data_IF_015806413109
#
_entry.id   IF_015806413109
#
_cell.length_a   1.000
_cell.length_b   1.000
_cell.length_c   1.000
_cell.angle_alpha   90.00
_cell.angle_beta   90.00
_cell.angle_gamma   90.00
#
_symmetry.space_group_name_H-M   'P 1'
#
loop_
_entity.id
_entity.type
_entity.pdbx_description
1 polymer ?
#
# COMPACT_ATOMS: atom_id res chain seq x y z
N UNK A 1 8.50 17.00 33.87
CA UNK A 1 8.85 16.78 35.31
C UNK A 1 9.45 15.21 35.22
N UNK A 2 10.37 14.81 35.95
CA UNK A 2 10.43 13.61 36.10
C UNK A 2 9.45 12.45 36.65
N UNK A 3 9.29 11.18 36.08
CA UNK A 3 8.16 11.02 37.29
C UNK A 3 8.69 9.99 38.07
N UNK A 4 10.20 9.76 38.40
CA UNK A 4 11.02 9.47 39.26
C UNK A 4 10.87 10.64 40.71
N UNK A 5 10.50 11.66 40.44
CA UNK A 5 10.27 12.52 41.28
C UNK A 5 8.61 13.67 41.13
N UNK A 6 8.00 13.15 40.55
CA UNK A 6 6.51 12.81 40.59
C UNK A 6 5.63 12.61 41.57
N UNK A 7 5.19 13.24 43.05
CA UNK A 7 3.99 12.45 43.92
C UNK A 7 3.21 11.47 43.56
N UNK A 8 2.83 11.74 42.30
CA UNK A 8 1.85 11.48 41.67
C UNK A 8 1.86 9.62 41.29
N UNK A 9 3.52 9.29 41.28
CA UNK A 9 3.75 8.17 41.17
C UNK A 9 4.52 7.73 41.99
N UNK A 10 4.73 8.09 42.93
CA UNK A 10 5.65 8.02 43.92
C UNK A 10 5.29 6.06 44.50
N UNK A 11 3.85 5.80 44.43
CA UNK A 11 3.37 4.64 44.46
C UNK A 11 3.77 3.65 43.73
N UNK A 12 4.38 3.91 42.24
CA UNK A 12 4.58 2.95 41.35
C UNK A 12 6.03 2.96 41.52
N UNK A 13 6.85 1.35 42.00
CA UNK A 13 8.03 1.08 41.78
C UNK A 13 8.84 1.80 39.94
N UNK A 14 9.53 2.11 39.93
CA UNK A 14 10.30 2.69 38.70
C UNK A 14 11.26 1.15 38.09
N UNK A 15 11.21 0.22 37.47
CA UNK A 15 12.07 -1.05 36.81
C UNK A 15 12.93 -0.61 36.03
N UNK A 16 13.96 -0.74 35.76
CA UNK A 16 14.89 -0.37 35.41
C UNK A 16 14.72 -1.81 33.90
N UNK A 17 15.32 -1.03 32.93
CA UNK A 17 15.43 -1.99 31.53
C UNK A 17 16.67 -3.08 32.40
N UNK A 18 16.62 -5.04 32.32
CA UNK A 18 17.46 -5.79 32.52
C UNK A 18 17.92 -6.25 31.23
N UNK A 19 18.82 -5.57 30.98
CA UNK A 19 19.57 -6.12 29.68
C UNK A 19 21.08 -7.13 30.04
N UNK A 20 21.01 -7.60 31.30
CA UNK A 20 21.96 -8.81 31.84
C UNK A 20 23.45 -8.30 32.20
N UNK A 21 24.11 -9.11 32.65
CA UNK A 21 25.46 -8.58 33.16
C UNK A 21 26.67 -8.29 31.84
N UNK A 22 26.63 -8.84 30.94
CA UNK A 22 26.77 -8.28 29.60
C UNK A 22 26.00 -8.01 28.22
N UNK A 23 25.76 -7.04 28.16
CA UNK A 23 24.55 -6.33 27.59
C UNK A 23 24.78 -6.15 25.89
N UNK A 24 24.29 -6.81 25.13
CA UNK A 24 24.99 -6.57 23.58
C UNK A 24 23.80 -5.44 22.68
N UNK A 25 24.52 -4.86 21.80
CA UNK A 25 23.00 -3.62 21.25
C UNK A 25 22.55 -2.89 22.22
N UNK A 26 23.43 -2.08 22.96
CA UNK A 26 23.03 -1.72 24.37
C UNK A 26 22.86 0.02 23.84
N UNK A 27 21.93 0.74 24.11
CA UNK A 27 21.91 2.15 24.05
C UNK A 27 21.75 2.59 25.09
N UNK A 28 22.36 3.92 24.77
CA UNK A 28 23.22 5.02 25.73
C UNK A 28 22.03 5.84 25.77
N UNK A 29 21.21 5.55 26.70
CA UNK A 29 19.62 6.29 26.44
C UNK A 29 19.93 7.44 27.53
N UNK A 30 19.04 8.73 26.58
CA UNK A 30 18.77 9.74 27.56
C UNK A 30 18.69 9.76 29.27
N UNK A 31 18.59 10.14 30.22
CA UNK A 31 17.92 10.35 31.55
C UNK A 31 16.50 10.73 31.12
N UNK A 32 15.50 11.30 30.64
CA UNK A 32 14.58 11.31 30.57
C UNK A 32 13.79 10.28 29.81
N UNK A 33 14.61 9.52 28.85
CA UNK A 33 13.62 8.25 28.12
C UNK A 33 13.46 7.49 29.62
N UNK A 34 14.74 6.90 30.18
CA UNK A 34 15.20 5.90 30.91
C UNK A 34 13.97 5.98 32.12
N UNK A 35 13.77 7.76 32.72
CA UNK A 35 12.61 7.76 33.43
C UNK A 35 11.72 7.24 33.28
N UNK A 36 11.02 7.69 31.86
CA UNK A 36 9.60 7.30 31.33
C UNK A 36 9.53 5.82 31.40
N UNK A 37 10.74 5.49 30.82
CA UNK A 37 10.79 3.43 30.46
C UNK A 37 10.41 3.10 31.52
N UNK A 38 11.36 3.57 32.85
CA UNK A 38 11.15 2.47 33.70
C UNK A 38 10.37 2.57 34.81
N UNK A 39 9.51 3.75 34.67
CA UNK A 39 8.10 4.13 34.98
C UNK A 39 6.56 3.59 34.21
N UNK A 40 7.15 3.32 33.10
CA UNK A 40 6.03 2.47 32.03
C UNK A 40 6.26 1.03 32.24
N UNK A 41 7.41 0.76 32.74
CA UNK A 41 7.35 -1.15 32.70
C UNK A 41 7.10 -1.25 34.50
N UNK A 42 7.51 -0.33 35.29
CA UNK A 42 6.48 -0.11 36.49
C UNK A 42 5.20 -0.37 36.27
N UNK A 43 4.65 0.33 35.74
CA UNK A 43 2.97 0.24 35.66
C UNK A 43 2.58 -1.18 34.87
N UNK A 44 3.80 -1.39 33.58
CA UNK A 44 3.14 -2.46 33.30
C UNK A 44 3.20 -3.84 34.23
N UNK A 45 3.89 -3.77 35.26
CA UNK A 45 4.27 -4.96 36.13
C UNK A 45 3.20 -5.11 36.87
N UNK A 46 2.60 -3.53 37.37
CA UNK A 46 1.14 -4.00 38.31
C UNK A 46 -0.13 -3.84 37.24
N UNK A 47 -0.06 -4.02 36.22
CA UNK A 47 -1.04 -3.97 35.22
C UNK A 47 -1.93 -2.72 35.35
N UNK A 48 -1.36 -1.64 35.67
CA UNK A 48 -2.60 -0.60 36.32
C UNK A 48 -3.18 0.13 35.39
N UNK A 49 -4.87 -0.27 34.90
CA UNK A 49 -5.32 1.25 34.38
C UNK A 49 -5.87 1.92 34.61
N UNK A 50 -5.28 3.45 34.67
CA UNK A 50 -5.75 4.51 35.57
C UNK A 50 -5.36 5.88 34.56
N UNK A 51 -6.45 6.85 34.90
CA UNK A 51 -6.25 8.33 33.57
C UNK A 51 -4.55 8.37 33.78
N UNK A 52 -4.08 8.25 34.49
CA UNK A 52 -2.22 8.71 34.82
C UNK A 52 -1.62 7.83 34.07
N UNK A 53 -2.13 6.43 34.20
CA UNK A 53 -1.35 5.31 33.10
C UNK A 53 -1.93 5.89 31.53
N UNK A 54 -2.71 6.25 31.36
CA UNK A 54 -3.43 6.69 29.94
C UNK A 54 -2.18 8.19 29.35
N UNK A 55 -2.00 8.84 30.40
CA UNK A 55 -1.18 10.25 30.28
C UNK A 55 0.12 9.51 30.27
N UNK A 56 0.81 8.69 30.61
CA UNK A 56 1.86 8.61 31.30
C UNK A 56 2.95 7.53 29.49
N UNK A 57 1.82 6.77 28.80
CA UNK A 57 1.30 5.80 27.10
C UNK A 57 1.60 6.66 26.20
N UNK A 58 1.59 8.33 26.27
CA UNK A 58 1.90 9.73 25.48
C UNK A 58 3.36 9.66 25.57
N UNK A 59 3.75 9.73 27.05
CA UNK A 59 5.10 10.23 27.05
C UNK A 59 6.23 9.43 26.15
N UNK A 60 5.79 8.14 26.64
CA UNK A 60 6.37 6.59 26.29
C UNK A 60 6.07 6.58 24.42
N UNK A 61 4.78 6.79 23.78
CA UNK A 61 4.80 7.03 22.53
C UNK A 61 5.71 8.59 22.01
N UNK A 62 5.70 9.13 22.27
CA UNK A 62 6.52 10.47 22.13
C UNK A 62 7.67 10.08 22.41
N UNK A 63 8.95 9.62 23.22
CA UNK A 63 10.02 9.07 23.45
C UNK A 63 10.27 7.53 22.48
N UNK A 64 9.25 6.76 22.01
CA UNK A 64 9.39 5.92 21.10
C UNK A 64 8.08 5.62 20.04
N UNK A 65 8.16 5.68 19.43
CA UNK A 65 6.60 5.76 18.36
C UNK A 65 6.11 4.37 18.05
N UNK A 66 7.66 3.57 17.96
CA UNK A 66 7.69 2.31 17.35
C UNK A 66 7.52 1.00 17.91
N UNK A 67 7.79 1.14 19.32
CA UNK A 67 7.12 0.83 20.61
C UNK A 67 5.72 -0.12 20.63
N UNK A 68 5.79 -1.28 20.09
CA UNK A 68 4.23 -1.47 20.08
C UNK A 68 3.61 -1.56 21.07
N UNK A 69 4.41 -2.79 22.34
CA UNK A 69 4.09 -2.57 23.67
C UNK A 69 2.62 -1.77 24.16
N UNK A 70 3.61 0.11 24.36
CA UNK A 70 2.98 0.80 24.45
C UNK A 70 1.35 1.49 23.99
N UNK A 71 1.50 0.88 22.54
CA UNK A 71 0.30 1.39 21.78
C UNK A 71 -0.55 0.29 22.19
N UNK A 72 -0.27 -1.44 22.46
CA UNK A 72 -1.19 -2.15 22.71
C UNK A 72 -1.89 -2.01 24.25
N UNK A 73 -0.73 -1.67 25.45
CA UNK A 73 -1.19 -0.82 26.20
C UNK A 73 -2.23 0.24 26.60
N UNK A 74 -2.03 0.96 25.81
CA UNK A 74 -2.69 2.47 25.36
C UNK A 74 -4.43 1.85 25.31
N UNK A 75 -4.18 1.15 24.14
CA UNK A 75 -5.57 0.65 24.18
C UNK A 75 -5.96 -0.04 25.56
N UNK A 76 -5.77 -0.79 26.07
CA UNK A 76 -6.37 -1.79 27.01
C UNK A 76 -6.87 -0.67 28.27
N UNK A 77 -6.03 0.37 28.49
CA UNK A 77 -6.14 1.35 29.47
C UNK A 77 -7.30 1.88 28.90
N UNK A 78 -7.83 2.04 27.42
CA UNK A 78 -8.68 2.76 27.05
C UNK A 78 -9.84 2.33 27.27
N UNK A 79 -10.06 1.10 27.06
CA UNK A 79 -10.97 -0.08 27.13
C UNK A 79 -11.32 0.16 28.65
N UNK A 80 -10.56 -0.07 29.33
CA UNK A 80 -11.05 -0.40 31.01
C UNK A 80 -11.49 0.98 31.56
N UNK A 81 -11.25 1.92 31.39
CA UNK A 81 -11.69 3.58 31.21
C UNK A 81 -13.11 3.79 30.86
N UNK A 82 -13.43 3.11 29.93
CA UNK A 82 -14.20 3.58 29.00
C UNK A 82 -14.83 4.74 28.61
N UNK A 83 -13.21 5.24 27.82
CA UNK A 83 -12.98 6.73 27.35
C UNK A 83 -13.69 6.56 26.07
N UNK A 84 -14.07 8.21 26.12
CA UNK A 84 -14.25 8.69 24.72
C UNK A 84 -12.75 8.47 23.69
N UNK A 85 -13.46 7.51 22.54
CA UNK A 85 -12.15 7.68 21.64
C UNK A 85 -11.81 8.72 20.28
N UNK A 86 -13.17 9.57 20.13
CA UNK A 86 -12.90 10.89 19.72
C UNK A 86 -11.31 11.53 19.94
N UNK A 87 -11.20 11.69 21.07
CA UNK A 87 -9.48 11.95 20.99
C UNK A 87 -8.33 11.34 20.56
N UNK A 88 -8.73 10.23 20.88
CA UNK A 88 -7.45 9.18 20.07
C UNK A 88 -7.74 9.04 18.45
N UNK A 89 -9.20 9.67 17.66
CA UNK A 89 -9.05 9.90 16.35
C UNK A 89 -8.23 11.32 16.09
N UNK A 90 -7.94 11.84 16.54
CA UNK A 90 -7.69 13.57 16.47
C UNK A 90 -6.05 13.40 16.76
N UNK A 91 -5.75 12.61 17.96
CA UNK A 91 -4.34 11.96 17.93
C UNK A 91 -3.71 10.98 17.04
N UNK A 92 -4.12 9.98 16.59
CA UNK A 92 -3.74 9.32 15.68
C UNK A 92 -3.52 10.12 14.11
N UNK A 93 -4.16 10.65 14.06
CA UNK A 93 -4.09 11.07 12.68
C UNK A 93 -3.07 12.47 12.31
N UNK A 94 -2.92 13.26 13.48
CA UNK A 94 -1.69 13.85 13.95
C UNK A 94 -0.66 13.10 13.63
N UNK A 95 -0.30 11.96 14.46
CA UNK A 95 0.77 11.05 14.48
C UNK A 95 1.64 10.61 13.60
N UNK A 96 0.12 10.10 12.78
CA UNK A 96 0.05 9.17 11.00
C UNK A 96 1.09 10.62 10.29
N UNK A 97 0.49 11.62 10.14
CA UNK A 97 0.69 12.53 8.96
C UNK A 97 2.34 12.90 9.53
N UNK A 98 2.70 12.98 11.02
CA UNK A 98 4.18 13.14 10.84
C UNK A 98 5.01 12.07 11.25
N UNK A 99 5.05 11.21 11.26
CA UNK A 99 5.03 9.81 11.29
C UNK A 99 4.41 8.78 10.04
N UNK A 100 4.77 9.15 8.98
CA UNK A 100 3.65 8.73 7.76
C UNK A 100 4.12 7.16 7.86
N UNK A 101 5.16 6.39 7.82
CA UNK A 101 6.15 5.69 8.21
C UNK A 101 6.08 4.44 8.83
N UNK A 102 5.35 4.91 10.02
CA UNK A 102 5.32 3.63 11.55
C UNK A 102 4.03 2.74 11.13
N UNK A 103 4.42 1.39 11.57
CA UNK A 103 3.38 0.55 10.91
C UNK A 103 2.49 0.85 12.45
N UNK A 104 2.99 1.04 13.87
CA UNK A 104 1.97 1.02 14.82
C UNK A 104 1.02 1.86 15.06
N UNK A 105 1.58 3.39 14.53
CA UNK A 105 0.33 4.08 14.34
C UNK A 105 -1.00 3.31 13.53
N UNK A 106 -0.87 3.46 12.13
CA UNK A 106 -1.68 3.29 11.58
C UNK A 106 -2.21 1.93 11.86
N UNK A 107 -1.26 0.73 12.58
CA UNK A 107 -2.64 -0.37 13.22
C UNK A 107 -3.24 0.18 14.22
N UNK A 108 -3.08 0.81 15.49
CA UNK A 108 -3.79 1.28 16.18
C UNK A 108 -4.56 2.88 15.83
N UNK A 109 -4.83 3.36 14.90
CA UNK A 109 -5.65 4.06 14.08
C UNK A 109 -6.93 2.98 13.99
N UNK A 110 -5.97 1.53 12.94
CA UNK A 110 -7.79 0.76 12.64
C UNK A 110 -8.23 -0.08 14.08
N UNK A 111 -7.37 -0.26 15.07
CA UNK A 111 -7.94 -0.87 16.18
C UNK A 111 -8.87 -0.04 17.23
N UNK A 112 -8.75 1.56 16.83
CA UNK A 112 -9.48 2.18 17.25
C UNK A 112 -11.30 2.99 16.78
N UNK A 113 -10.78 2.79 15.25
CA UNK A 113 -11.74 2.87 14.37
C UNK A 113 -12.66 1.26 14.97
N UNK A 114 -11.97 0.66 14.86
CA UNK A 114 -12.85 -0.91 14.83
C UNK A 114 -13.55 -0.48 16.24
N UNK A 115 -12.88 -0.41 17.16
CA UNK A 115 -13.70 -0.22 18.77
C UNK A 115 -15.05 0.77 18.85
N UNK A 116 -14.93 1.56 17.89
CA UNK A 116 -16.10 2.44 17.49
C UNK A 116 -17.28 2.41 16.73
N UNK A 117 -16.54 1.40 15.16
CA UNK A 117 -17.40 1.24 14.78
C UNK A 117 -18.06 1.90 13.74
N UNK A 118 -16.77 2.93 13.17
CA UNK A 118 -16.66 4.20 13.09
C UNK A 118 -15.21 4.34 11.91
N UNK A 119 -15.31 4.62 10.60
CA UNK A 119 -14.69 5.19 9.42
C UNK A 119 -14.70 6.19 9.03
N UNK A 120 -15.44 7.13 9.05
CA UNK A 120 -16.11 8.26 8.15
C UNK A 120 -15.02 9.45 7.81
N UNK A 121 -13.85 9.32 8.86
CA UNK A 121 -12.74 10.27 8.65
C UNK A 121 -11.54 9.90 8.20
N UNK A 122 -12.02 8.40 8.17
CA UNK A 122 -10.40 7.78 7.00
C UNK A 122 -10.57 7.78 5.67
N UNK A 123 -11.24 8.28 4.88
CA UNK A 123 -10.89 8.72 3.36
C UNK A 123 -10.07 10.20 3.76
N UNK A 124 -10.34 10.90 4.44
CA UNK A 124 -9.88 12.63 4.80
C UNK A 124 -8.41 12.26 5.13
N UNK A 125 -8.37 11.26 5.98
CA UNK A 125 -7.05 10.94 6.85
C UNK A 125 -5.95 10.76 5.73
N UNK A 126 -6.49 9.38 5.01
CA UNK A 126 -5.79 9.05 3.70
C UNK A 126 -4.97 9.64 2.78
N UNK A 127 -6.42 10.61 2.48
CA UNK A 127 -6.17 11.68 1.80
C UNK A 127 -4.94 12.35 1.95
N UNK A 128 -4.99 13.14 3.14
CA UNK A 128 -3.78 13.91 3.36
C UNK A 128 -2.51 13.43 3.46
N UNK A 129 -2.54 12.44 4.25
CA UNK A 129 -1.14 11.20 3.47
C UNK A 129 -0.93 11.13 2.58
N UNK A 130 -1.66 10.55 1.79
CA UNK A 130 -1.23 10.68 0.06
C UNK A 130 -1.03 11.88 -0.46
N UNK A 131 -1.63 12.56 -0.42
CA UNK A 131 -1.11 14.26 -0.66
C UNK A 131 0.14 14.10 -0.38
N UNK A 132 0.93 14.10 0.67
CA UNK A 132 2.23 14.64 1.42
C UNK A 132 3.18 13.14 0.65
N UNK A 133 2.72 12.01 0.17
CA UNK A 133 3.50 10.66 -0.03
C UNK A 133 2.67 10.50 -0.99
N UNK A 134 2.55 10.47 -2.47
CA UNK A 134 1.24 9.79 -3.24
C UNK A 134 1.93 8.06 -3.10
N UNK A 135 2.92 7.37 -2.59
CA UNK A 135 2.96 6.11 -2.89
C UNK A 135 3.61 5.95 -1.76
N UNK A 136 2.72 6.72 0.12
CA UNK A 136 2.73 5.72 1.12
C UNK A 136 2.01 4.40 1.38
N UNK A 137 2.48 3.37 1.40
CA UNK A 137 2.15 2.24 1.20
C UNK A 137 1.26 2.19 2.58
N UNK A 138 1.59 2.33 3.75
CA UNK A 138 0.79 2.38 4.71
C UNK A 138 -0.84 3.10 4.92
N UNK A 139 -0.78 4.50 3.92
CA UNK A 139 -2.11 5.45 3.37
C UNK A 139 -2.94 4.60 2.94
N UNK A 140 -2.06 3.88 1.69
CA UNK A 140 -3.32 3.13 0.73
C UNK A 140 -3.66 1.93 1.11
N UNK A 141 -2.65 1.08 1.85
CA UNK A 141 -3.17 -0.63 2.62
C UNK A 141 -4.40 0.08 3.86
N UNK A 142 -4.12 0.90 4.61
CA UNK A 142 -5.40 1.82 5.58
C UNK A 142 -6.79 1.82 4.79
N UNK A 143 -6.38 2.77 3.67
CA UNK A 143 -7.29 3.16 2.88
C UNK A 143 -8.42 2.08 2.20
N UNK A 144 -7.64 1.35 1.62
CA UNK A 144 -8.36 -0.32 1.04
C UNK A 144 -9.51 -0.79 2.81
N UNK A 145 -8.36 -1.30 3.79
CA UNK A 145 -9.13 -1.55 4.98
C UNK A 145 -10.08 -0.79 5.02
N UNK A 146 -10.24 0.35 5.64
CA UNK A 146 -11.32 1.08 5.71
C UNK A 146 -12.63 1.17 4.99
N UNK A 147 -12.14 1.49 3.24
CA UNK A 147 -13.25 1.19 2.66
C UNK A 147 -13.85 -0.09 2.48
N UNK A 148 -13.03 -1.15 2.60
CA UNK A 148 -14.04 -2.50 2.85
C UNK A 148 -14.28 -3.09 4.60
N UNK A 149 -14.00 -2.07 5.53
CA UNK A 149 -15.00 -2.72 6.37
C UNK A 149 -16.01 -1.80 6.46
N UNK A 150 -16.05 -0.68 6.44
CA UNK A 150 -17.29 0.34 6.43
C UNK A 150 -18.08 0.76 5.20
N UNK A 151 -17.68 -0.35 4.65
CA UNK A 151 -18.77 -0.12 3.06
C UNK A 151 -18.23 1.39 2.55
N UNK A 152 -17.41 1.89 2.63
CA UNK A 152 -17.08 3.59 2.06
C UNK A 152 -16.65 3.61 0.34
N UNK A 153 -17.29 2.83 -0.40
CA UNK A 153 -16.76 2.55 -1.93
C UNK A 153 -17.41 3.90 -2.58
N UNK A 154 -18.38 4.98 -1.91
CA UNK A 154 -18.77 6.45 -3.07
C UNK A 154 -17.66 6.81 -3.38
N UNK A 155 -17.25 7.42 -4.20
CA UNK A 155 -16.62 8.26 -4.86
C UNK A 155 -15.14 7.48 -4.83
N UNK A 156 -14.67 6.84 -4.64
CA UNK A 156 -13.01 5.90 -4.99
C UNK A 156 -12.75 5.91 -6.32
N UNK A 157 -13.84 5.76 -7.36
CA UNK A 157 -13.49 6.07 -8.92
C UNK A 157 -12.95 7.08 -9.06
N UNK A 158 -13.71 8.37 -8.23
CA UNK A 158 -13.59 9.21 -8.38
C UNK A 158 -12.23 10.20 -8.33
N UNK A 159 -11.70 9.90 -7.05
CA UNK A 159 -10.40 9.90 -6.54
C UNK A 159 -9.58 9.16 -7.59
N UNK A 160 -9.05 8.22 -7.84
CA UNK A 160 -8.56 7.50 -8.84
C UNK A 160 -8.26 8.40 -9.46
N UNK A 161 -9.40 8.95 -10.39
CA UNK A 161 -9.33 9.67 -11.94
C UNK A 161 -8.62 10.89 -11.34
N UNK A 162 -9.13 11.67 -10.33
CA UNK A 162 -8.32 12.59 -9.82
C UNK A 162 -6.54 12.39 -9.89
N UNK A 163 -6.27 11.32 -8.72
CA UNK A 163 -4.85 11.38 -9.35
C UNK A 163 -4.07 10.48 -10.58
N UNK A 164 -4.95 9.94 -10.90
CA UNK A 164 -3.88 9.37 -12.49
C UNK A 164 -4.03 10.48 -13.09
N UNK A 165 -5.07 11.58 -13.19
CA UNK A 165 -5.09 12.86 -14.35
C UNK A 165 -3.93 13.51 -13.56
N UNK A 166 -3.70 13.87 -12.32
CA UNK A 166 -2.46 14.56 -11.97
C UNK A 166 -1.10 13.92 -12.23
N UNK A 167 -0.69 12.21 -11.85
CA UNK A 167 0.25 11.32 -12.13
C UNK A 167 -0.46 10.46 -12.84
N UNK A 168 -0.31 10.26 -14.39
CA UNK A 168 -1.04 8.62 -14.72
C UNK A 168 0.04 7.25 -15.12
N UNK A 169 1.67 7.89 -13.94
CA UNK A 169 2.46 6.69 -13.60
C UNK A 169 2.48 6.38 -12.41
N UNK A 170 1.18 6.88 -11.54
CA UNK A 170 0.98 6.25 -10.15
C UNK A 170 0.48 5.30 -10.28
N UNK A 171 1.43 4.19 -10.40
CA UNK A 171 1.07 2.72 -9.76
C UNK A 171 0.09 2.09 -8.41
N UNK A 172 0.29 2.75 -7.44
CA UNK A 172 -0.94 2.74 -6.31
C UNK A 172 -2.02 3.14 -7.09
N UNK A 173 -2.45 4.25 -7.46
CA UNK A 173 -3.41 4.71 -7.79
C UNK A 173 -4.25 3.56 -9.05
N UNK A 174 -3.36 3.03 -9.68
CA UNK A 174 -3.83 1.63 -10.81
C UNK A 174 -3.98 0.75 -10.03
N UNK A 175 -3.45 0.18 -9.15
CA UNK A 175 -3.93 -1.12 -8.17
C UNK A 175 -5.16 -0.51 -7.46
N UNK A 176 -5.37 0.67 -7.07
CA UNK A 176 -6.16 0.98 -5.97
C UNK A 176 -7.73 0.75 -7.27
N UNK A 177 -7.59 1.53 -8.45
CA UNK A 177 -8.31 0.99 -9.48
C UNK A 177 -8.94 -0.18 -9.53
N UNK A 178 -7.97 -1.23 -9.43
CA UNK A 178 -8.08 -2.48 -9.82
C UNK A 178 -9.12 -3.22 -8.28
N UNK A 179 -8.21 -2.67 -7.10
CA UNK A 179 -8.95 -3.04 -5.82
C UNK A 179 -10.69 -2.38 -5.69
N UNK A 180 -11.24 -1.00 -5.93
CA UNK A 180 -12.11 -1.03 -5.98
C UNK A 180 -13.34 -1.54 -6.85
N UNK A 181 -12.73 -1.75 -8.12
CA UNK A 181 -13.52 -2.49 -9.51
C UNK A 181 -13.49 -3.98 -9.06
N UNK A 182 -12.68 -4.80 -8.26
CA UNK A 182 -12.67 -6.35 -8.06
C UNK A 182 -13.66 -6.61 -6.90
N UNK A 183 -13.81 -5.27 -5.81
CA UNK A 183 -14.66 -5.46 -5.24
C UNK A 183 -15.47 -4.52 -5.07
N UNK A 184 -16.32 -3.86 -6.10
CA UNK A 184 -17.48 -3.34 -6.58
C UNK A 184 -17.71 -3.97 -7.48
N UNK A 185 -18.89 -4.33 -8.98
CA UNK A 185 -19.31 -5.34 -9.57
C UNK A 185 -18.73 -4.83 -10.84
N UNK A 186 -17.41 -4.07 -11.25
CA UNK A 186 -16.93 -3.16 -12.02
C UNK A 186 -15.88 -4.17 -13.24
N UNK A 187 -16.00 -5.73 -12.59
CA UNK A 187 -15.21 -6.47 -13.37
C UNK A 187 -15.52 -7.53 -13.87
N UNK A 188 -16.99 -7.60 -13.46
CA UNK A 188 -17.31 -9.18 -13.44
C UNK A 188 -18.27 -9.77 -15.33
N UNK A 189 -19.02 -8.53 -15.50
CA UNK A 189 -19.08 -8.44 -17.17
C UNK A 189 -18.00 -7.92 -18.60
N UNK A 190 -18.01 -8.62 -19.94
CA UNK A 190 -16.92 -8.52 -20.20
C UNK A 190 -17.07 -7.58 -20.52
N UNK A 191 -18.60 -6.28 -20.69
CA UNK A 191 -18.71 -5.16 -20.86
C UNK A 191 -18.17 -4.11 -19.93
N UNK A 192 -17.83 -4.28 -18.40
CA UNK A 192 -17.52 -3.76 -17.39
C UNK A 192 -15.50 -3.33 -17.87
N UNK A 193 -15.29 -5.30 -18.59
CA UNK A 193 -13.76 -5.14 -19.14
C UNK A 193 -13.57 -4.61 -19.91
N UNK A 194 -14.79 -4.42 -20.89
CA UNK A 194 -14.38 -3.38 -22.10
C UNK A 194 -13.82 -1.62 -22.00
N UNK A 195 -14.94 -1.26 -20.92
CA UNK A 195 -14.58 0.06 -20.95
C UNK A 195 -13.00 0.65 -19.97
N UNK A 196 -12.89 -0.57 -19.07
CA UNK A 196 -11.68 -0.65 -18.48
C UNK A 196 -10.58 -0.50 -19.26
N UNK A 197 -10.78 -1.17 -20.40
CA UNK A 197 -9.73 -1.39 -21.23
C UNK A 197 -9.40 -0.09 -21.85
N UNK A 198 -10.98 0.21 -22.79
CA UNK A 198 -10.44 1.72 -23.06
C UNK A 198 -10.05 2.68 -23.07
N UNK A 199 -10.69 2.95 -21.43
CA UNK A 199 -9.60 3.97 -19.86
C UNK A 199 -8.38 3.59 -20.40
N UNK A 200 -7.67 2.41 -20.18
CA UNK A 200 -6.38 2.07 -19.59
C UNK A 200 -5.70 2.48 -21.27
N UNK A 201 -6.54 2.05 -22.57
CA UNK A 201 -5.60 2.59 -23.64
C UNK A 201 -5.39 4.43 -24.16
N UNK A 202 -6.82 4.92 -23.61
CA UNK A 202 -6.66 6.71 -23.53
C UNK A 202 -5.48 6.74 -22.57
N UNK A 203 -5.15 5.84 -21.55
CA UNK A 203 -4.05 6.58 -21.24
C UNK A 203 -2.56 6.26 -21.21
N UNK A 204 -2.61 5.06 -22.26
CA UNK A 204 -1.64 4.66 -22.71
C UNK A 204 -1.31 4.99 -23.71
N UNK A 205 -2.32 6.33 -24.27
CA UNK A 205 -2.01 6.91 -25.75
C UNK A 205 -1.12 8.64 -24.81
N UNK A 206 -1.86 8.99 -23.63
CA UNK A 206 -1.22 9.84 -22.88
C UNK A 206 0.45 9.74 -22.78
N UNK A 207 0.89 8.49 -22.53
CA UNK A 207 2.42 8.15 -22.11
C UNK A 207 2.45 6.99 -22.34
N UNK A 208 3.11 6.32 -23.32
CA UNK A 208 2.75 5.26 -24.67
C UNK A 208 4.41 4.28 -23.34
N UNK A 209 5.37 5.00 -22.60
CA UNK A 209 6.46 3.96 -22.00
C UNK A 209 5.88 4.42 -20.53
N UNK A 210 4.87 4.62 -19.80
CA UNK A 210 3.96 4.10 -18.77
C UNK A 210 4.21 2.64 -18.45
N UNK A 211 4.43 1.88 -17.58
CA UNK A 211 4.11 0.64 -17.53
C UNK A 211 2.89 -0.02 -17.35
N UNK A 212 2.29 1.10 -16.13
CA UNK A 212 1.26 0.84 -14.75
C UNK A 212 0.09 0.38 -16.23
N UNK A 213 -0.22 1.22 -16.90
CA UNK A 213 -1.57 1.09 -17.53
C UNK A 213 -0.97 -0.59 -18.49
N UNK A 214 -0.02 -0.57 -18.77
CA UNK A 214 -0.04 -1.85 -19.36
C UNK A 214 0.28 -2.89 -18.52
N UNK A 215 0.37 -3.10 -17.54
CA UNK A 215 0.58 -3.67 -16.76
C UNK A 215 -1.31 -4.18 -16.19
N UNK A 216 -2.30 -3.11 -15.87
CA UNK A 216 -3.73 -3.21 -15.65
C UNK A 216 -4.49 -3.95 -16.94
N UNK A 217 -3.61 -3.75 -18.21
CA UNK A 217 -4.51 -4.29 -19.32
C UNK A 217 -3.89 -5.55 -19.50
N UNK A 218 -2.80 -6.21 -18.68
CA UNK A 218 -2.76 -7.51 -19.08
C UNK A 218 -3.46 -8.05 -17.75
N UNK A 219 -3.67 -7.33 -16.66
CA UNK A 219 -4.69 -7.94 -15.63
C UNK A 219 -5.91 -8.37 -15.91
N UNK A 220 -6.75 -7.81 -16.65
CA UNK A 220 -8.14 -6.92 -17.22
C UNK A 220 -8.17 -8.35 -18.23
N UNK A 221 -7.16 -8.70 -19.24
CA UNK A 221 -7.63 -9.55 -20.39
C UNK A 221 -7.02 -10.74 -19.82
N UNK A 222 -6.61 -11.17 -18.79
CA UNK A 222 -5.82 -12.69 -18.79
C UNK A 222 -7.42 -13.30 -18.62
N UNK A 223 -6.89 -14.68 -19.02
CA UNK A 223 -8.26 -15.64 -19.54
C UNK A 223 -9.05 -15.25 -20.18
N UNK A 224 -9.39 -14.12 -20.60
CA UNK A 224 -9.93 -13.37 -21.54
C UNK A 224 -9.50 -13.23 -23.12
N UNK A 225 -7.90 -13.64 -23.16
CA UNK A 225 -7.02 -13.04 -24.53
C UNK A 225 -7.93 -13.11 -25.75
N UNK A 226 -8.67 -13.67 -26.30
CA UNK A 226 -9.66 -14.16 -27.42
C UNK A 226 -10.34 -12.95 -27.59
N UNK A 227 -10.98 -12.17 -26.31
CA UNK A 227 -12.27 -11.72 -26.56
C UNK A 227 -11.59 -9.95 -27.40
N UNK A 228 -10.42 -10.14 -26.23
CA UNK A 228 -10.24 -8.29 -26.68
C UNK A 228 -8.69 -8.26 -27.49
N UNK A 229 -8.06 -9.79 -28.18
CA UNK A 229 -6.81 -9.57 -28.73
C UNK A 229 -7.49 -8.51 -30.05
N UNK A 230 -7.64 -8.18 -30.97
CA UNK A 230 -7.90 -7.38 -32.19
C UNK A 230 -7.60 -6.29 -31.26
N UNK A 231 -8.49 -5.57 -31.04
CA UNK A 231 -8.12 -4.20 -30.34
C UNK A 231 -6.93 -4.10 -30.11
N UNK A 232 -6.61 -4.93 -28.94
CA UNK A 232 -5.00 -4.82 -28.10
C UNK A 232 -4.08 -4.58 -29.41
N UNK A 233 -4.00 -5.99 -30.02
CA UNK A 233 -3.12 -6.33 -31.22
C UNK A 233 -2.78 -5.00 -31.98
N UNK A 234 -4.26 -4.49 -32.85
CA UNK A 234 -4.39 -2.84 -33.31
C UNK A 234 -3.63 -1.76 -32.52
N UNK A 235 -3.49 -1.42 -31.33
CA UNK A 235 -3.46 -0.40 -30.75
C UNK A 235 -1.64 -0.62 -30.09
N UNK A 236 -1.28 -1.57 -30.20
CA UNK A 236 0.01 -2.18 -29.53
C UNK A 236 0.76 -2.51 -30.85
N UNK A 237 0.30 -2.53 -31.95
CA UNK A 237 0.94 -2.30 -33.38
C UNK A 237 1.05 -0.79 -33.50
N UNK A 238 0.10 0.40 -33.51
CA UNK A 238 -0.17 1.28 -33.41
C UNK A 238 1.27 2.01 -33.13
N UNK A 239 1.23 1.69 -31.74
CA UNK A 239 2.34 2.07 -30.80
C UNK A 239 3.97 2.29 -31.16
N UNK A 240 3.78 0.54 -31.85
CA UNK A 240 5.04 0.41 -32.05
C UNK A 240 5.58 0.83 -33.46
N UNK A 241 4.43 1.36 -33.98
CA UNK A 241 4.81 2.09 -35.53
C UNK A 241 5.84 3.50 -35.12
N UNK A 242 5.11 3.89 -33.90
CA UNK A 242 5.30 5.83 -34.04
C UNK A 242 5.86 5.45 -32.71
N UNK A 243 6.43 4.77 -32.03
CA UNK A 243 7.33 4.42 -30.49
C UNK A 243 8.35 2.71 -31.08
N UNK A 244 9.02 2.77 -31.41
CA UNK A 244 9.57 1.24 -32.04
C UNK A 244 10.61 0.28 -30.97
N UNK A 245 10.86 1.69 -29.73
CA UNK A 245 11.47 0.80 -29.00
C UNK A 245 10.09 1.39 -27.35
N UNK A 246 9.01 0.58 -27.13
CA UNK A 246 7.95 0.78 -26.67
C UNK A 246 7.98 -0.58 -26.17
N UNK A 247 9.01 -1.29 -25.18
CA UNK A 247 9.24 -2.95 -25.03
C UNK A 247 7.47 -3.17 -24.29
N UNK A 248 6.63 -2.24 -23.64
CA UNK A 248 5.16 -2.83 -23.13
C UNK A 248 4.33 -3.02 -24.33
N UNK A 249 4.23 -2.51 -25.29
CA UNK A 249 3.45 -2.61 -25.97
C UNK A 249 4.02 -3.81 -27.18
N UNK A 250 4.91 -4.10 -27.21
CA UNK A 250 5.86 -4.82 -27.95
C UNK A 250 5.69 -6.39 -26.83
N UNK A 251 5.95 -6.30 -25.30
CA UNK A 251 5.61 -7.47 -24.69
C UNK A 251 4.10 -8.10 -24.50
N UNK A 252 3.06 -7.34 -24.95
CA UNK A 252 1.86 -7.40 -24.95
C UNK A 252 1.41 -8.17 -26.51
N UNK A 253 1.79 -7.77 -27.21
CA UNK A 253 1.69 -8.30 -28.57
C UNK A 253 2.43 -9.65 -28.52
N UNK A 254 3.64 -9.96 -27.52
CA UNK A 254 3.95 -11.12 -27.89
C UNK A 254 2.92 -12.27 -26.73
N UNK A 255 2.65 -11.63 -25.77
CA UNK A 255 1.41 -12.45 -25.18
C UNK A 255 0.52 -12.69 -25.97
N UNK A 256 -0.31 -12.15 -26.76
CA UNK A 256 -1.28 -12.10 -27.49
C UNK A 256 -0.88 -13.21 -28.59
N UNK A 257 -0.24 -13.08 -29.25
CA UNK A 257 0.79 -13.97 -30.45
C UNK A 257 0.81 -15.53 -30.20
N UNK A 258 1.50 -15.36 -28.74
CA UNK A 258 1.75 -16.68 -27.98
C UNK A 258 0.73 -17.09 -27.29
N UNK A 259 -0.74 -16.70 -27.47
CA UNK A 259 -1.94 -17.31 -27.13
C UNK A 259 -2.95 -18.28 -28.24
N UNK A 260 -2.49 -17.34 -29.39
CA UNK A 260 -3.34 -17.49 -30.31
C UNK A 260 -2.86 -18.72 -31.33
N UNK A 261 -1.33 -18.87 -31.43
CA UNK A 261 -0.51 -19.67 -31.79
C UNK A 261 -1.01 -20.42 -33.19
N UNK A 262 -1.27 -19.60 -33.67
CA UNK A 262 -1.25 -20.05 -35.66
C UNK A 262 0.26 -19.63 -35.82
N UNK A 263 0.66 -20.31 -37.07
CA UNK A 263 1.94 -19.93 -37.61
C UNK A 263 2.68 -18.81 -37.93
N UNK A 264 1.36 -17.38 -38.17
CA UNK A 264 1.84 -16.81 -38.56
C UNK A 264 1.98 -15.54 -37.39
N UNK A 265 0.94 -15.91 -36.19
CA UNK A 265 1.11 -15.86 -34.65
C UNK A 265 2.45 -15.63 -34.22
N UNK A 266 3.14 -17.49 -34.22
CA UNK A 266 4.02 -17.81 -33.47
C UNK A 266 5.66 -16.99 -34.11
N UNK A 267 5.25 -16.96 -35.73
CA UNK A 267 6.56 -16.01 -36.19
C UNK A 267 6.41 -14.66 -35.80
N UNK A 268 5.28 -13.81 -35.93
CA UNK A 268 5.19 -12.49 -35.28
C UNK A 268 5.89 -11.97 -34.13
N UNK A 269 5.29 -12.97 -33.32
CA UNK A 269 5.85 -13.31 -31.58
C UNK A 269 7.78 -13.47 -31.35
N UNK A 270 7.98 -14.65 -32.24
CA UNK A 270 9.04 -14.88 -32.46
C UNK A 270 10.35 -13.63 -32.79
N UNK A 271 9.97 -12.80 -33.97
CA UNK A 271 10.57 -11.50 -34.56
C UNK A 271 10.38 -10.57 -33.61
N UNK A 272 9.66 -10.28 -32.51
CA UNK A 272 9.28 -9.20 -31.59
C UNK A 272 10.23 -9.74 -30.50
N UNK A 273 10.27 -10.79 -30.04
CA UNK A 273 11.29 -11.46 -28.93
C UNK A 273 12.87 -11.27 -29.55
N UNK A 274 13.31 -11.77 -30.46
CA UNK A 274 14.05 -11.17 -31.18
C UNK A 274 14.94 -9.62 -30.97
N UNK A 275 14.13 -8.73 -31.36
CA UNK A 275 13.97 -7.38 -31.10
C UNK A 275 14.08 -7.01 -29.69
N UNK A 276 13.17 -7.47 -28.94
CA UNK A 276 12.89 -7.10 -27.42
C UNK A 276 14.95 -7.67 -26.82
N UNK A 277 15.14 -9.06 -26.92
CA UNK A 277 16.17 -9.21 -26.94
C UNK A 277 17.46 -9.04 -26.97
N UNK A 278 17.64 -8.11 -28.31
CA UNK A 278 18.86 -7.88 -28.89
C UNK A 278 18.80 -6.38 -29.22
N UNK A 279 17.64 -5.79 -28.87
CA UNK A 279 17.58 -4.15 -29.26
C UNK A 279 17.15 -3.50 -28.34
N UNK A 280 15.55 -3.50 -28.00
CA UNK A 280 15.20 -2.72 -26.84
C UNK A 280 15.17 -3.22 -25.29
N UNK A 281 15.13 -4.42 -25.11
CA UNK A 281 15.17 -4.87 -23.84
C UNK A 281 16.08 -5.38 -22.93
N UNK A 282 17.18 -5.19 -23.02
CA UNK A 282 18.79 -5.80 -23.11
C UNK A 282 18.86 -6.33 -21.49
N UNK A 283 18.39 -5.84 -20.89
CA UNK A 283 18.46 -5.67 -19.73
C UNK A 283 18.06 -7.21 -19.39
N UNK A 284 16.41 -7.73 -19.83
CA UNK A 284 15.62 -8.45 -19.86
C UNK A 284 15.96 -9.49 -20.59
N UNK A 285 17.10 -9.94 -21.49
CA UNK A 285 17.74 -10.48 -22.23
C UNK A 285 17.64 -12.13 -22.01
N UNK A 286 17.97 -12.75 -21.00
CA UNK A 286 17.64 -13.94 -20.50
C UNK A 286 15.97 -14.59 -20.30
N UNK A 287 15.60 -12.91 -19.91
CA UNK A 287 13.75 -13.62 -20.07
C UNK A 287 13.60 -13.97 -21.17
N UNK A 288 13.83 -12.89 -22.08
CA UNK A 288 12.82 -12.88 -23.90
C UNK A 288 13.64 -14.22 -24.34
N UNK A 289 15.03 -14.54 -23.68
CA UNK A 289 15.14 -15.92 -24.60
C UNK A 289 14.03 -17.18 -23.61
N UNK A 290 14.51 -16.76 -22.41
CA UNK A 290 13.73 -18.28 -21.66
C UNK A 290 11.96 -18.22 -22.78
N UNK A 291 11.00 -17.21 -22.93
CA UNK A 291 9.64 -17.01 -23.58
C UNK A 291 9.78 -17.80 -24.72
N UNK A 292 10.92 -17.34 -25.95
CA UNK A 292 11.10 -17.65 -26.73
C UNK A 292 11.68 -19.52 -27.14
N UNK A 293 12.22 -19.33 -26.35
CA UNK A 293 12.06 -21.52 -26.33
C UNK A 293 11.21 -21.99 -25.72
N UNK A 294 10.22 -21.17 -24.51
CA UNK A 294 9.16 -21.71 -24.82
C UNK A 294 7.82 -21.49 -25.27
N UNK A 295 8.03 -20.29 -26.69
CA UNK A 295 7.37 -20.56 -27.27
C UNK A 295 7.72 -21.89 -28.58
N UNK A 296 8.76 -21.89 -28.89
CA UNK A 296 9.43 -22.93 -30.19
C UNK A 296 8.80 -24.33 -29.46
N UNK A 297 8.35 -24.66 -28.04
CA UNK A 297 8.01 -25.93 -27.66
C UNK A 297 6.62 -26.05 -27.76
N UNK A 298 5.67 -25.17 -27.97
CA UNK A 298 4.09 -24.97 -28.09
C UNK A 298 3.84 -25.58 -29.40
N UNK A 299 4.49 -24.66 -30.40
CA UNK A 299 4.23 -24.54 -31.77
C UNK A 299 4.82 -26.33 -32.03
#
# INVERSE_FOLDING_TARGET
>A
MKYSEDPAWADVVKVPQDDGPDPIVSIAYPADFTDVMDCFRGVLKINEYSERTLALTLDVIEANPANYTVWYFRRRVLEALGSDLRPELQFTADMALQNPKNYQIWHYRREICSMMGDGSQEKALCNASIDGDSKNYHAWAHRQWAVKTFGLWDGELEYVDKLLLEDVRNNSAWNYRWFVLSNTSGLVATTDRQREIDYALEKVSIAVHNESPWNYIRGLVRGHEATFAAQLKEKAQEVLAAAPDCIFAAGLLVDLYAKEGTDDAVASATKLLETLMNETDRVRKAYWQFRLTTLKRRA
#
